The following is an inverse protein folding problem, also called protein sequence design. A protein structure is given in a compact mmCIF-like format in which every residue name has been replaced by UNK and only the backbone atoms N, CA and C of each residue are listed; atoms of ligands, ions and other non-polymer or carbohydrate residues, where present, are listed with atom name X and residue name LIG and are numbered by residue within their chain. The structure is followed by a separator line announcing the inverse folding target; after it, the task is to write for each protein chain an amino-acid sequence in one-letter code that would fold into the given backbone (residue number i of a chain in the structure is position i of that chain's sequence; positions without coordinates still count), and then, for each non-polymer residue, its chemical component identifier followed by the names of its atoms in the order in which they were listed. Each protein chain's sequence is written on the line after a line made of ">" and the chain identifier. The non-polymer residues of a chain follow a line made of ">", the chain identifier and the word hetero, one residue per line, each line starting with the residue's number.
data_IF_985142761059
#
_entry.id   IF_985142761059
#
_cell.length_a   1.000
_cell.length_b   1.000
_cell.length_c   1.000
_cell.angle_alpha   90.00
_cell.angle_beta   90.00
_cell.angle_gamma   90.00
#
_symmetry.space_group_name_H-M   'P 1'
#
loop_
_entity.id
_entity.type
_entity.pdbx_description
1 polymer ?
#
# COMPACT_ATOMS: atom_id res chain seq x y z
N UNK A 1 -69.55 -45.41 -45.53
CA UNK A 1 -68.60 -45.44 -44.23
C UNK A 1 -67.43 -45.75 -44.01
N UNK A 2 -66.67 -46.67 -44.62
CA UNK A 2 -65.47 -47.57 -44.18
C UNK A 2 -64.21 -46.02 -44.51
N UNK A 3 -64.98 -45.49 -45.99
CA UNK A 3 -63.58 -44.49 -46.16
C UNK A 3 -63.94 -43.21 -45.76
N UNK A 4 -65.10 -42.71 -44.66
CA UNK A 4 -65.59 -41.63 -44.01
C UNK A 4 -64.59 -41.99 -42.96
N UNK A 5 -64.63 -42.83 -42.35
CA UNK A 5 -63.44 -43.07 -41.01
C UNK A 5 -62.52 -43.19 -41.30
N UNK A 6 -61.84 -43.38 -42.17
CA UNK A 6 -60.35 -44.00 -42.85
C UNK A 6 -60.20 -42.21 -42.94
N UNK A 7 -60.22 -41.36 -43.25
CA UNK A 7 -60.20 -39.77 -44.03
C UNK A 7 -60.04 -38.91 -42.34
N UNK A 8 -61.31 -39.34 -41.42
CA UNK A 8 -61.47 -38.83 -40.08
C UNK A 8 -60.16 -39.06 -39.25
N UNK A 9 -59.50 -40.36 -39.29
CA UNK A 9 -58.24 -40.81 -38.83
C UNK A 9 -57.43 -40.05 -39.44
N UNK A 10 -57.30 -39.99 -40.66
CA UNK A 10 -55.55 -39.54 -41.51
C UNK A 10 -56.00 -38.10 -41.03
N UNK A 11 -56.85 -37.23 -40.79
CA UNK A 11 -56.90 -35.90 -40.71
C UNK A 11 -57.15 -35.52 -38.91
N UNK A 12 -57.08 -36.47 -37.99
CA UNK A 12 -56.83 -36.21 -37.10
C UNK A 12 -55.47 -36.59 -36.69
N UNK A 13 -55.18 -37.66 -37.52
CA UNK A 13 -53.63 -38.25 -37.00
C UNK A 13 -52.51 -36.81 -37.60
N UNK A 14 -53.16 -35.92 -39.03
CA UNK A 14 -52.12 -35.09 -39.34
C UNK A 14 -52.34 -33.92 -38.69
N UNK A 15 -53.29 -33.60 -37.72
CA UNK A 15 -53.57 -32.58 -36.70
C UNK A 15 -52.89 -32.62 -36.11
N UNK A 16 -52.67 -34.26 -35.07
CA UNK A 16 -51.71 -34.05 -33.81
C UNK A 16 -50.15 -33.94 -34.55
N UNK A 17 -49.97 -34.51 -35.52
CA UNK A 17 -48.18 -34.56 -36.11
C UNK A 17 -48.52 -32.69 -35.72
N UNK A 18 -49.10 -31.96 -36.72
CA UNK A 18 -49.11 -30.79 -36.97
C UNK A 18 -48.44 -30.05 -35.73
N UNK A 19 -49.38 -30.14 -34.51
CA UNK A 19 -49.65 -29.67 -33.32
C UNK A 19 -48.08 -30.27 -32.27
N UNK A 20 -47.31 -31.78 -32.92
CA UNK A 20 -46.65 -32.10 -31.75
C UNK A 20 -45.29 -31.36 -32.69
N UNK A 21 -44.77 -31.33 -33.84
CA UNK A 21 -44.33 -30.26 -34.95
C UNK A 21 -43.85 -29.20 -34.35
N UNK A 22 -44.77 -28.35 -33.86
CA UNK A 22 -44.93 -26.79 -33.71
C UNK A 22 -45.01 -26.82 -32.04
N UNK A 23 -45.25 -27.56 -31.54
CA UNK A 23 -44.75 -27.97 -30.28
C UNK A 23 -43.38 -27.99 -29.96
N UNK A 24 -42.69 -28.64 -30.72
CA UNK A 24 -41.20 -29.50 -30.94
C UNK A 24 -40.20 -27.96 -31.35
N UNK A 25 -40.68 -27.19 -31.78
CA UNK A 25 -40.60 -25.65 -32.87
C UNK A 25 -40.64 -24.70 -31.72
N UNK A 26 -41.40 -24.74 -30.75
CA UNK A 26 -41.76 -24.03 -29.48
C UNK A 26 -40.83 -24.17 -28.63
N UNK A 27 -40.24 -25.44 -28.18
CA UNK A 27 -39.42 -26.14 -27.24
C UNK A 27 -38.02 -25.57 -27.34
N UNK A 28 -37.58 -25.95 -28.56
CA UNK A 28 -36.12 -25.42 -28.85
C UNK A 28 -36.22 -23.94 -29.30
N UNK A 29 -37.03 -23.09 -29.41
CA UNK A 29 -36.77 -21.78 -29.24
C UNK A 29 -36.78 -21.15 -27.71
N UNK A 30 -37.78 -22.00 -26.92
CA UNK A 30 -37.43 -21.80 -25.41
C UNK A 30 -36.13 -21.89 -24.80
N UNK A 31 -35.62 -23.52 -25.02
CA UNK A 31 -34.03 -23.62 -24.93
C UNK A 31 -32.85 -22.73 -25.47
N UNK A 32 -33.20 -21.85 -26.37
CA UNK A 32 -32.35 -20.75 -27.21
C UNK A 32 -32.42 -19.67 -26.36
N UNK A 33 -33.77 -19.45 -26.16
CA UNK A 33 -34.40 -18.01 -25.20
C UNK A 33 -33.46 -18.44 -23.69
N UNK A 34 -33.24 -19.49 -23.33
CA UNK A 34 -32.86 -20.13 -22.17
C UNK A 34 -31.38 -19.61 -21.78
N UNK A 35 -30.84 -20.25 -22.72
CA UNK A 35 -29.16 -19.78 -23.32
C UNK A 35 -28.77 -18.10 -23.59
N UNK A 36 -29.36 -17.35 -24.04
CA UNK A 36 -29.07 -16.10 -24.26
C UNK A 36 -29.44 -15.37 -22.67
N UNK A 37 -30.83 -15.53 -22.27
CA UNK A 37 -30.37 -15.38 -20.88
C UNK A 37 -29.09 -15.77 -19.89
N UNK A 38 -29.23 -16.86 -20.30
CA UNK A 38 -28.19 -17.17 -19.21
C UNK A 38 -26.31 -16.54 -19.62
N UNK A 39 -26.49 -16.41 -20.73
CA UNK A 39 -25.22 -15.24 -21.38
C UNK A 39 -25.85 -14.20 -20.69
N UNK A 40 -26.65 -13.48 -20.71
CA UNK A 40 -26.86 -12.27 -20.56
C UNK A 40 -26.01 -12.00 -19.15
N UNK A 41 -26.78 -12.35 -18.31
CA UNK A 41 -26.98 -12.95 -16.56
C UNK A 41 -25.29 -13.14 -16.63
N UNK A 42 -24.46 -13.80 -17.31
CA UNK A 42 -23.11 -14.03 -16.77
C UNK A 42 -22.37 -12.80 -17.28
N UNK A 43 -22.90 -11.93 -18.49
CA UNK A 43 -22.03 -10.84 -19.00
C UNK A 43 -21.96 -9.53 -17.94
N UNK A 44 -23.42 -9.74 -17.26
CA UNK A 44 -23.98 -8.54 -16.71
C UNK A 44 -23.41 -8.82 -15.17
N UNK A 45 -22.87 -10.07 -14.81
CA UNK A 45 -22.17 -10.60 -13.50
C UNK A 45 -20.61 -10.59 -13.56
N UNK A 46 -19.99 -10.63 -14.55
CA UNK A 46 -18.74 -10.26 -15.29
C UNK A 46 -18.73 -8.52 -15.20
N UNK A 47 -19.30 -7.66 -15.97
CA UNK A 47 -19.70 -6.58 -15.55
C UNK A 47 -19.36 -5.89 -14.69
N UNK A 48 -20.17 -5.93 -13.51
CA UNK A 48 -20.34 -6.22 -12.30
C UNK A 48 -19.01 -6.32 -11.24
N UNK A 49 -18.74 -7.33 -11.69
CA UNK A 49 -16.97 -7.71 -10.73
C UNK A 49 -16.23 -7.02 -11.88
N UNK A 50 -16.05 -6.48 -12.83
CA UNK A 50 -15.10 -5.92 -13.30
C UNK A 50 -15.00 -4.19 -12.59
N UNK A 51 -16.41 -4.02 -12.31
CA UNK A 51 -16.42 -2.08 -11.70
C UNK A 51 -16.50 -2.48 -10.55
N UNK A 52 -16.82 -3.09 -10.01
CA UNK A 52 -15.79 -3.69 -8.11
C UNK A 52 -14.39 -4.04 -8.43
N UNK A 53 -13.74 -3.92 -9.01
CA UNK A 53 -12.36 -3.99 -9.32
C UNK A 53 -11.25 -2.33 -8.77
N UNK A 54 -11.33 -3.05 -7.34
CA UNK A 54 -10.40 -1.75 -6.70
C UNK A 54 -8.67 -1.51 -6.51
N UNK A 55 -8.35 -0.54 -7.47
CA UNK A 55 -6.96 -0.53 -7.63
C UNK A 55 -6.41 0.24 -6.20
N UNK A 56 -5.76 -0.43 -5.56
CA UNK A 56 -4.71 0.10 -4.62
C UNK A 56 -4.41 1.55 -4.38
N UNK A 57 -4.39 2.30 -5.97
CA UNK A 57 -4.15 3.84 -5.72
C UNK A 57 -5.48 4.82 -5.08
N UNK A 58 -6.72 4.31 -5.53
CA UNK A 58 -7.83 4.98 -5.63
C UNK A 58 -7.79 5.34 -3.64
N UNK A 59 -7.10 4.58 -2.93
CA UNK A 59 -6.81 4.59 -0.92
C UNK A 59 -5.82 5.30 -1.12
N UNK A 60 -4.57 5.57 -1.70
CA UNK A 60 -3.71 6.78 -1.14
C UNK A 60 -3.82 8.18 -1.33
N UNK A 61 -3.33 8.77 -0.34
CA UNK A 61 -3.65 10.04 -0.22
C UNK A 61 -2.02 10.65 -0.89
N UNK A 62 -2.44 11.49 -2.03
CA UNK A 62 -2.35 12.24 -3.07
C UNK A 62 -1.91 13.78 -2.31
N UNK A 63 -0.32 14.34 -2.93
CA UNK A 63 -0.52 15.52 -2.91
C UNK A 63 -1.71 16.71 -3.61
N UNK A 64 -2.20 17.58 -3.01
CA UNK A 64 -3.14 18.27 -3.57
C UNK A 64 -2.80 18.54 -4.99
N UNK A 65 -3.86 18.70 -5.64
CA UNK A 65 -3.72 19.27 -7.58
C UNK A 65 -2.40 20.71 -7.64
N UNK A 66 -3.32 21.59 -6.76
CA UNK A 66 -2.58 22.47 -7.01
C UNK A 66 -1.11 22.69 -6.46
N UNK A 67 -0.48 22.05 -5.33
CA UNK A 67 0.31 21.98 -5.23
C UNK A 67 1.44 20.99 -5.87
N UNK A 68 0.90 19.87 -7.04
CA UNK A 68 1.03 19.44 -7.58
C UNK A 68 1.84 19.88 -8.63
N UNK A 69 0.46 20.78 -9.31
CA UNK A 69 0.70 22.01 -10.44
C UNK A 69 2.17 22.54 -10.44
N UNK A 70 2.75 23.03 -9.07
CA UNK A 70 3.36 23.85 -8.64
C UNK A 70 4.55 23.04 -8.26
N UNK A 71 5.14 21.97 -7.65
CA UNK A 71 6.15 21.61 -7.41
C UNK A 71 6.36 20.52 -8.50
N UNK A 72 5.71 20.04 -9.55
CA UNK A 72 5.92 18.82 -10.30
C UNK A 72 7.06 19.57 -11.58
N UNK A 73 8.08 18.60 -11.66
CA UNK A 73 8.57 19.40 -12.98
C UNK A 73 7.78 19.12 -14.70
N UNK A 74 8.07 19.76 -15.51
CA UNK A 74 7.03 20.09 -16.47
C UNK A 74 7.06 18.90 -17.22
N UNK A 75 7.91 17.75 -17.31
CA UNK A 75 8.17 16.30 -17.74
C UNK A 75 6.16 15.66 -16.98
N UNK A 76 5.89 16.06 -15.91
CA UNK A 76 4.76 15.45 -15.29
C UNK A 76 3.76 16.23 -15.67
N UNK A 77 3.61 17.32 -16.44
CA UNK A 77 2.44 18.15 -16.67
C UNK A 77 2.41 17.88 -18.47
N UNK A 78 2.53 17.00 -18.33
CA UNK A 78 2.38 16.66 -20.22
C UNK A 78 1.02 16.20 -20.31
N UNK A 79 0.23 16.62 -20.93
CA UNK A 79 -0.93 15.54 -21.23
C UNK A 79 -2.32 15.97 -20.02
N UNK A 80 -2.28 17.13 -19.71
CA UNK A 80 -3.37 17.32 -18.31
C UNK A 80 -4.98 17.50 -18.62
N UNK A 81 -4.74 17.43 -20.09
CA UNK A 81 -6.51 17.49 -20.38
C UNK A 81 -7.12 16.10 -20.39
N UNK A 82 -6.10 15.06 -20.65
CA UNK A 82 -6.50 13.44 -20.48
C UNK A 82 -6.53 13.32 -18.40
N UNK A 83 -7.50 12.69 -18.30
CA UNK A 83 -7.35 12.50 -16.75
C UNK A 83 -6.62 11.16 -16.22
N UNK A 84 -6.51 10.59 -16.94
CA UNK A 84 -6.27 9.20 -17.21
C UNK A 84 -4.52 9.46 -17.04
N UNK A 85 -4.14 9.85 -17.98
CA UNK A 85 -2.61 10.25 -18.24
C UNK A 85 -2.21 11.10 -16.90
N UNK A 86 -2.94 12.54 -16.17
CA UNK A 86 -2.64 13.21 -15.51
C UNK A 86 -2.63 12.06 -14.06
N UNK A 87 -3.45 11.37 -14.11
CA UNK A 87 -3.51 10.23 -12.25
C UNK A 87 -2.09 9.39 -12.98
N UNK A 88 -1.92 9.31 -13.99
CA UNK A 88 -0.87 8.38 -14.27
C UNK A 88 0.85 9.31 -13.44
N UNK A 89 1.02 10.32 -14.32
CA UNK A 89 1.54 11.78 -14.12
C UNK A 89 1.72 11.85 -12.67
N UNK A 90 0.81 12.45 -11.88
CA UNK A 90 0.75 13.11 -10.49
C UNK A 90 1.31 11.18 -9.38
N UNK A 91 0.90 9.97 -9.60
CA UNK A 91 1.43 9.18 -8.95
C UNK A 91 2.94 9.00 -9.35
N UNK A 92 3.38 8.62 -10.23
CA UNK A 92 4.72 8.83 -10.60
C UNK A 92 5.88 9.77 -9.77
N UNK A 93 5.51 10.75 -9.78
CA UNK A 93 5.77 12.49 -8.87
C UNK A 93 5.72 12.03 -7.20
N UNK A 94 4.22 11.26 -6.75
CA UNK A 94 4.20 11.37 -5.60
C UNK A 94 5.49 9.69 -5.11
N UNK A 95 5.42 8.69 -5.95
CA UNK A 95 6.48 7.66 -5.74
C UNK A 95 7.90 8.19 -5.75
N UNK A 96 8.18 8.87 -6.41
CA UNK A 96 9.76 9.46 -6.27
C UNK A 96 9.73 10.59 -5.14
N UNK A 97 8.93 11.24 -4.85
CA UNK A 97 9.18 12.07 -3.71
C UNK A 97 9.10 11.50 -2.20
N UNK A 98 8.14 10.02 -2.54
CA UNK A 98 8.45 9.19 -1.13
C UNK A 98 9.90 8.71 -1.14
N UNK A 99 10.25 8.01 -2.47
CA UNK A 99 11.34 7.24 -2.29
C UNK A 99 12.94 8.47 -2.31
N UNK A 100 12.71 9.50 -2.35
CA UNK A 100 13.84 10.22 -1.87
C UNK A 100 13.53 11.00 -0.40
N UNK A 101 12.10 10.78 -0.07
CA UNK A 101 12.18 11.36 1.30
C UNK A 101 12.74 9.90 2.66
N UNK A 102 12.02 8.93 2.25
CA UNK A 102 12.48 7.70 2.72
C UNK A 102 14.03 7.21 2.68
N UNK A 103 14.59 7.65 1.53
CA UNK A 103 16.14 7.74 1.47
C UNK A 103 17.19 8.81 2.67
N UNK A 104 16.79 10.09 2.35
CA UNK A 104 16.91 11.08 3.39
C UNK A 104 16.49 10.62 4.70
N UNK A 105 15.44 10.09 4.82
CA UNK A 105 15.39 9.17 6.34
C UNK A 105 15.95 8.36 6.37
N UNK A 106 16.42 7.18 6.12
CA UNK A 106 17.23 5.89 6.34
C UNK A 106 19.05 6.88 6.49
N UNK A 107 19.05 7.90 5.39
CA UNK A 107 20.67 8.38 6.11
C UNK A 107 20.70 9.15 7.22
N UNK A 108 19.23 10.07 7.71
CA UNK A 108 19.10 10.23 8.95
C UNK A 108 19.60 9.96 10.03
N UNK A 109 18.61 9.05 10.43
CA UNK A 109 18.60 7.95 10.93
C UNK A 109 19.93 7.12 11.23
N UNK A 110 20.63 6.61 10.43
CA UNK A 110 21.95 6.15 10.26
C UNK A 110 22.89 6.96 11.22
N UNK A 111 23.01 8.53 10.55
CA UNK A 111 23.51 9.79 11.49
C UNK A 111 23.19 9.75 12.74
N UNK A 112 22.08 10.30 13.15
CA UNK A 112 21.47 9.96 14.30
C UNK A 112 22.04 8.36 15.16
N UNK A 113 22.31 7.59 14.71
CA UNK A 113 22.61 6.05 15.18
C UNK A 113 24.53 6.73 15.81
N UNK A 114 24.93 7.10 15.09
CA UNK A 114 26.08 7.67 15.15
C UNK A 114 26.50 8.42 16.35
N UNK A 115 26.02 9.45 16.21
CA UNK A 115 25.95 10.31 17.11
C UNK A 115 25.85 9.99 18.31
N UNK A 116 24.77 8.97 18.55
CA UNK A 116 24.42 8.55 19.83
C UNK A 116 25.31 7.39 20.24
N UNK A 117 25.99 6.81 19.70
CA UNK A 117 27.02 6.07 19.60
C UNK A 117 28.33 6.96 20.41
N UNK A 118 28.58 8.39 19.49
CA UNK A 118 29.68 8.98 19.88
C UNK A 118 29.54 9.51 21.30
N UNK A 119 28.41 9.85 21.43
CA UNK A 119 27.97 10.56 22.62
C UNK A 119 27.91 9.86 23.81
N UNK A 120 27.55 8.63 23.65
CA UNK A 120 27.78 7.55 24.93
C UNK A 120 29.38 6.87 24.85
N UNK A 121 30.31 6.91 24.02
CA UNK A 121 31.48 7.11 24.09
C UNK A 121 31.99 8.35 24.90
N UNK A 122 31.76 9.53 24.61
CA UNK A 122 31.92 10.34 25.44
C UNK A 122 31.89 10.45 26.90
N UNK A 123 30.39 9.81 26.82
CA UNK A 123 29.98 10.19 28.37
C UNK A 123 30.69 8.89 29.16
N UNK A 124 30.96 7.80 29.09
CA UNK A 124 31.93 6.87 29.42
C UNK A 124 33.24 7.40 29.85
N UNK A 125 33.74 8.17 28.80
CA UNK A 125 35.13 8.98 28.90
C UNK A 125 34.79 10.05 30.22
N UNK A 126 34.01 10.79 30.47
CA UNK A 126 33.48 11.54 31.06
C UNK A 126 33.42 11.01 32.89
N UNK A 127 32.21 10.05 32.52
CA UNK A 127 32.17 9.23 34.06
C UNK A 127 33.68 8.00 34.21
N UNK A 128 34.65 8.23 33.64
CA UNK A 128 36.15 8.04 33.72
C UNK A 128 36.75 8.72 34.58
N UNK A 129 36.76 10.07 33.70
CA UNK A 129 37.50 11.31 34.49
C UNK A 129 37.05 11.75 35.71
N UNK A 130 35.22 11.41 35.77
CA UNK A 130 35.23 12.24 37.25
C UNK A 130 35.30 11.20 38.20
N UNK A 131 35.35 9.68 38.29
CA UNK A 131 36.08 8.77 38.85
C UNK A 131 37.72 9.00 39.30
N UNK A 132 38.20 9.05 38.21
CA UNK A 132 39.55 9.74 38.36
C UNK A 132 39.96 10.89 39.40
N UNK A 133 39.28 12.24 39.23
CA UNK A 133 39.24 13.51 40.16
C UNK A 133 38.56 12.98 41.55
N UNK A 134 37.83 12.22 41.68
CA UNK A 134 37.29 11.40 43.08
C UNK A 134 38.47 11.24 43.63
N UNK A 135 39.21 10.30 43.11
CA UNK A 135 40.29 9.02 43.55
C UNK A 135 41.33 9.76 43.89
N UNK A 136 41.98 11.13 42.68
CA UNK A 136 42.57 12.28 43.14
C UNK A 136 42.38 13.27 44.56
N UNK A 137 41.26 13.66 44.77
CA UNK A 137 40.49 14.46 45.62
C UNK A 137 41.06 13.30 47.03
N UNK A 138 40.37 12.22 47.35
CA UNK A 138 40.40 11.00 48.34
C UNK A 138 42.02 10.89 48.39
N UNK A 139 43.06 10.87 47.44
CA UNK A 139 44.53 10.67 47.68
C UNK A 139 45.09 12.16 48.21
N UNK A 140 44.77 13.57 47.79
CA UNK A 140 45.30 14.60 48.46
C UNK A 140 44.73 14.97 49.86
N UNK A 141 43.08 14.81 50.53
CA UNK A 141 42.73 14.86 51.49
C UNK A 141 43.43 13.42 52.27
N UNK A 142 43.58 12.40 51.85
CA UNK A 142 44.51 11.49 52.97
C UNK A 142 46.29 12.07 52.86
N UNK A 143 46.30 12.78 51.98
CA UNK A 143 47.78 13.24 52.61
C UNK A 143 48.29 14.55 53.24
N UNK A 144 47.11 15.32 53.25
CA UNK A 144 46.96 16.63 53.94
C UNK A 144 47.37 16.73 55.46
N UNK A 145 47.34 15.19 55.89
CA UNK A 145 47.80 15.32 56.99
C UNK A 145 49.63 15.03 57.19
N UNK A 146 50.23 14.71 56.32
CA UNK A 146 51.41 14.23 56.09
C UNK A 146 51.90 15.87 55.75
N UNK A 147 51.73 16.19 54.90
CA UNK A 147 52.06 17.48 54.43
C UNK A 147 51.78 18.78 55.29
N UNK A 148 51.11 18.95 56.27
CA UNK A 148 50.90 19.85 57.76
C UNK A 148 51.48 19.53 58.32
N UNK A 149 52.02 18.06 58.82
CA UNK A 149 53.28 17.96 59.19
C UNK A 149 54.99 18.12 59.25
N UNK A 150 55.02 17.79 57.53
CA UNK A 150 56.17 18.43 57.27
C UNK A 150 56.28 20.24 57.35
N UNK A 151 55.06 20.56 57.37
CA UNK A 151 55.30 22.17 57.31
C UNK A 151 55.41 22.51 58.87
N UNK A 152 54.80 21.81 59.60
CA UNK A 152 55.63 21.66 60.94
C UNK A 152 56.87 22.22 61.15
N UNK A 153 57.30 20.59 60.86
CA UNK A 153 58.72 20.44 60.33
C UNK A 153 59.64 21.70 60.66
N UNK A 154 59.27 22.46 59.54
CA UNK A 154 60.11 23.03 58.67
C UNK A 154 60.16 24.53 59.12
N UNK A 155 58.79 24.82 60.33
CA UNK A 155 58.98 26.13 60.56
C UNK A 155 59.68 25.95 62.38
N UNK A 156 60.47 24.51 62.60
CA UNK A 156 61.03 24.73 63.82
C UNK A 156 62.53 23.97 63.51
N UNK A 157 63.33 24.55 62.02
CA UNK A 157 64.62 24.21 61.46
C UNK A 157 64.74 25.84 61.13
#
# INVERSE_FOLDING_TARGET
>A
MKDLHARAFRDTRDSKQRTADAKAAMDERQVGLQNVMYEERHLLDEIVRCRDFRSVYQDIDLVPYDEFCTRAPQEYLVDKENPHTLMINRLKFEYEERSRLKEQQEKLQAERLLLIKENRKAQEKLDRFDKLLDDLVQECEATEPVEKALLEASNYC
#
